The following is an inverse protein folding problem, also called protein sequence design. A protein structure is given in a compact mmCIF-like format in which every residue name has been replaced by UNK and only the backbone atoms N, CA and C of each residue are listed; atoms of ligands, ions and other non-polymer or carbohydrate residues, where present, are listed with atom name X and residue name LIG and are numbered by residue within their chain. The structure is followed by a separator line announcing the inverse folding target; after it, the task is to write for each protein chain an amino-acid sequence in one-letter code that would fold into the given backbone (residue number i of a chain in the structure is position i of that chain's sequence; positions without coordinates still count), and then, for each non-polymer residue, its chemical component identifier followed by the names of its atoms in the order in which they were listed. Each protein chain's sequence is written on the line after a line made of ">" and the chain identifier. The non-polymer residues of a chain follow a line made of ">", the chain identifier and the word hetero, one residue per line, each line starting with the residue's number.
data_IF_006608477749
#
_entry.id   IF_006608477749
#
_cell.length_a   1.000
_cell.length_b   1.000
_cell.length_c   1.000
_cell.angle_alpha   90.00
_cell.angle_beta   90.00
_cell.angle_gamma   90.00
#
_symmetry.space_group_name_H-M   'P 1'
#
loop_
_entity.id
_entity.type
_entity.pdbx_description
1 polymer ?
#
# COMPACT_ATOMS: atom_id res chain seq x y z
N UNK A 1 80.57 -6.01 6.27
CA UNK A 1 79.72 -7.29 6.32
C UNK A 1 78.80 -6.95 7.56
N UNK A 2 78.13 -5.53 7.86
CA UNK A 2 77.52 -5.16 8.40
C UNK A 2 76.29 -3.86 7.96
N UNK A 3 75.97 -4.00 6.81
CA UNK A 3 75.19 -3.04 5.80
C UNK A 3 73.95 -4.31 5.32
N UNK A 4 74.60 -5.17 4.91
CA UNK A 4 73.29 -6.02 4.41
C UNK A 4 72.49 -6.71 5.54
N UNK A 5 72.59 -6.94 6.43
CA UNK A 5 72.10 -7.39 7.63
C UNK A 5 70.83 -6.51 8.28
N UNK A 6 71.11 -5.03 7.91
CA UNK A 6 70.14 -4.34 8.36
C UNK A 6 69.20 -4.03 7.47
N UNK A 7 68.96 -4.30 6.59
CA UNK A 7 68.22 -4.28 5.56
C UNK A 7 67.23 -5.11 5.37
N UNK A 8 68.20 -6.48 5.34
CA UNK A 8 66.68 -7.96 5.69
C UNK A 8 66.17 -7.94 6.85
N UNK A 9 66.56 -7.38 7.59
CA UNK A 9 65.29 -7.10 8.57
C UNK A 9 64.22 -6.34 8.69
N UNK A 10 64.94 -4.98 7.79
CA UNK A 10 63.62 -3.91 7.65
C UNK A 10 62.55 -4.57 6.31
N UNK A 11 63.09 -5.77 5.76
CA UNK A 11 62.41 -6.44 4.43
C UNK A 11 61.07 -7.28 5.37
N UNK A 12 62.07 -7.45 6.31
CA UNK A 12 61.30 -9.24 6.53
C UNK A 12 59.85 -8.59 7.92
N UNK A 13 60.24 -6.85 7.97
CA UNK A 13 59.27 -6.54 9.39
C UNK A 13 58.23 -5.72 8.77
N UNK A 14 58.66 -5.43 7.40
CA UNK A 14 57.68 -4.57 6.08
C UNK A 14 56.33 -5.70 6.25
N UNK A 15 57.26 -7.20 5.62
CA UNK A 15 56.08 -8.31 5.29
C UNK A 15 55.10 -8.55 6.27
N UNK A 16 55.76 -8.65 7.63
CA UNK A 16 55.22 -9.10 8.74
C UNK A 16 54.27 -7.88 8.90
N UNK A 17 53.92 -6.77 9.05
CA UNK A 17 53.21 -5.70 9.23
C UNK A 17 52.23 -5.59 8.02
N UNK A 18 52.35 -5.61 6.70
CA UNK A 18 51.48 -5.96 5.87
C UNK A 18 50.47 -6.87 6.04
N UNK A 19 51.15 -8.19 6.57
CA UNK A 19 50.45 -9.81 6.32
C UNK A 19 49.50 -9.65 7.74
N UNK A 20 49.87 -8.70 8.63
CA UNK A 20 49.28 -8.49 10.32
C UNK A 20 47.99 -7.60 10.10
N UNK A 21 47.91 -6.54 8.64
CA UNK A 21 47.06 -6.02 8.78
C UNK A 21 45.78 -6.90 7.52
N UNK A 22 46.36 -7.25 6.46
CA UNK A 22 45.32 -8.08 5.72
C UNK A 22 44.59 -9.14 6.65
N UNK A 23 45.20 -9.87 7.54
CA UNK A 23 44.72 -10.70 8.57
C UNK A 23 43.42 -10.24 9.11
N UNK A 24 43.78 -8.78 9.87
CA UNK A 24 42.43 -8.10 10.74
C UNK A 24 41.96 -7.45 9.85
N UNK A 25 41.77 -6.95 8.67
CA UNK A 25 40.87 -6.62 7.39
C UNK A 25 39.96 -8.13 6.85
N UNK A 26 40.87 -9.35 6.87
CA UNK A 26 39.76 -10.08 6.49
C UNK A 26 38.55 -10.73 7.73
N UNK A 27 39.38 -10.19 8.93
CA UNK A 27 38.42 -10.92 10.14
C UNK A 27 37.67 -9.45 10.86
N UNK A 28 37.48 -8.71 10.06
CA UNK A 28 36.35 -7.95 10.34
C UNK A 28 35.18 -7.59 9.42
N UNK A 29 35.95 -8.18 7.71
CA UNK A 29 34.50 -8.76 6.69
C UNK A 29 34.14 -9.80 7.40
N UNK A 30 34.16 -10.49 8.29
CA UNK A 30 33.39 -11.71 8.45
C UNK A 30 32.10 -11.43 9.78
N UNK A 31 32.53 -10.16 9.92
CA UNK A 31 31.34 -9.90 11.20
C UNK A 31 30.18 -9.17 10.54
N UNK A 32 29.84 -9.22 9.36
CA UNK A 32 28.66 -8.65 9.35
C UNK A 32 27.73 -9.52 8.32
N UNK A 33 28.14 -11.19 8.51
CA UNK A 33 26.51 -11.63 8.09
C UNK A 33 25.58 -11.33 9.02
N UNK A 34 24.89 -10.37 8.74
CA UNK A 34 23.03 -10.40 9.56
C UNK A 34 23.01 -11.25 9.15
N UNK A 35 23.02 -12.34 10.38
CA UNK A 35 21.75 -13.39 10.59
C UNK A 35 20.26 -12.30 10.96
N UNK A 36 19.94 -12.93 9.35
CA UNK A 36 18.59 -12.79 8.99
C UNK A 36 18.12 -13.65 9.99
N UNK A 37 17.63 -13.13 11.32
CA UNK A 37 16.44 -13.43 12.19
C UNK A 37 15.31 -13.84 11.36
N UNK A 38 15.55 -15.44 11.00
CA UNK A 38 13.96 -15.53 10.54
C UNK A 38 12.77 -15.20 12.05
N UNK A 39 11.83 -14.69 11.40
CA UNK A 39 10.75 -13.76 11.77
C UNK A 39 10.10 -15.48 12.71
N UNK A 40 10.03 -15.48 13.76
CA UNK A 40 9.00 -16.11 14.18
C UNK A 40 7.27 -16.45 14.11
N UNK A 41 7.17 -17.69 13.54
CA UNK A 41 6.00 -17.80 13.32
C UNK A 41 4.93 -17.14 14.28
N UNK A 42 3.53 -17.00 13.76
CA UNK A 42 2.60 -16.69 14.35
C UNK A 42 2.40 -18.16 15.08
N UNK A 43 1.91 -18.12 16.92
CA UNK A 43 1.27 -18.95 17.25
C UNK A 43 0.34 -19.31 16.65
N UNK A 44 0.12 -20.83 16.74
CA UNK A 44 -1.29 -21.41 16.16
C UNK A 44 -2.82 -20.76 16.99
N UNK A 45 -2.67 -20.84 18.16
CA UNK A 45 -3.66 -20.04 18.55
C UNK A 45 -3.91 -18.86 18.61
N UNK A 46 -3.25 -18.26 18.36
CA UNK A 46 -3.84 -16.77 17.76
C UNK A 46 -4.02 -16.47 16.44
N UNK A 47 -3.73 -17.53 16.12
CA UNK A 47 -4.19 -18.08 14.47
C UNK A 47 -5.65 -18.23 14.30
N UNK A 48 -5.60 -19.43 15.41
CA UNK A 48 -7.17 -19.99 15.80
C UNK A 48 -7.98 -18.26 16.12
N UNK A 49 -7.69 -17.63 17.06
CA UNK A 49 -8.67 -16.82 18.03
C UNK A 49 -8.81 -15.76 16.81
N UNK A 50 -7.82 -15.17 15.88
CA UNK A 50 -7.91 -14.65 14.91
C UNK A 50 -9.47 -15.33 13.65
N UNK A 51 -9.38 -16.20 13.52
CA UNK A 51 -9.79 -17.41 12.31
C UNK A 51 -11.46 -17.33 13.44
N UNK A 52 -11.47 -17.44 14.17
CA UNK A 52 -12.73 -17.30 15.31
C UNK A 52 -12.99 -16.46 15.23
N UNK A 53 -13.01 -15.18 15.30
CA UNK A 53 -13.03 -13.86 15.21
C UNK A 53 -13.75 -13.55 13.67
N UNK A 54 -12.83 -13.36 12.77
CA UNK A 54 -13.35 -13.48 11.49
C UNK A 54 -14.74 -13.93 11.18
N UNK A 55 -14.75 -15.28 11.80
CA UNK A 55 -15.85 -15.80 11.41
C UNK A 55 -17.23 -15.42 12.03
N UNK A 56 -17.10 -15.04 13.32
CA UNK A 56 -17.93 -14.13 14.08
C UNK A 56 -18.84 -13.19 13.59
N UNK A 57 -17.78 -12.08 12.59
CA UNK A 57 -18.04 -10.75 12.62
C UNK A 57 -17.96 -10.67 10.60
N UNK A 58 -18.83 -12.34 10.16
CA UNK A 58 -19.48 -12.23 8.90
C UNK A 58 -17.75 -12.43 7.91
N UNK A 59 -16.94 -13.41 8.23
CA UNK A 59 -16.04 -13.42 7.53
C UNK A 59 -15.89 -14.39 6.83
N UNK A 60 -15.74 -14.48 5.30
CA UNK A 60 -16.06 -15.11 4.11
C UNK A 60 -14.61 -16.32 3.99
N UNK A 61 -13.56 -15.38 3.99
CA UNK A 61 -12.53 -16.22 4.02
C UNK A 61 -11.26 -15.38 5.05
N UNK A 62 -10.25 -16.52 5.59
CA UNK A 62 -9.40 -15.53 6.61
C UNK A 62 -7.92 -16.66 5.95
N UNK A 63 -7.17 -15.56 5.01
CA UNK A 63 -5.61 -16.20 4.71
C UNK A 63 -4.76 -15.64 5.76
N UNK A 64 -4.22 -16.46 5.79
CA UNK A 64 -2.96 -15.73 6.49
C UNK A 64 -1.27 -17.06 6.39
N UNK A 65 -0.85 -15.96 5.46
CA UNK A 65 0.45 -16.42 5.04
C UNK A 65 2.22 -15.62 5.64
N UNK A 66 2.88 -16.26 5.79
CA UNK A 66 4.39 -15.73 6.68
C UNK A 66 5.44 -16.59 6.21
N UNK A 67 6.28 -15.35 5.71
CA UNK A 67 7.57 -16.39 4.70
C UNK A 67 7.28 -17.05 3.31
N UNK A 68 6.48 -16.29 2.83
CA UNK A 68 5.74 -16.86 1.47
C UNK A 68 5.30 -18.17 1.92
N UNK A 69 4.79 -18.71 3.14
CA UNK A 69 3.81 -19.67 3.27
C UNK A 69 2.42 -19.51 4.17
N UNK A 70 1.83 -20.34 3.24
CA UNK A 70 0.25 -20.32 4.24
C UNK A 70 0.22 -21.32 5.37
N UNK A 71 0.07 -20.31 6.61
CA UNK A 71 0.08 -20.87 7.89
C UNK A 71 -1.43 -20.94 8.16
N UNK A 72 -2.40 -20.31 7.32
CA UNK A 72 -3.55 -20.66 7.41
C UNK A 72 -4.56 -20.28 6.54
N UNK A 73 -5.69 -20.93 6.53
CA UNK A 73 -6.53 -20.74 5.31
C UNK A 73 -8.42 -21.35 5.52
N UNK A 74 -9.32 -20.95 5.60
CA UNK A 74 -10.30 -20.92 6.06
C UNK A 74 -11.60 -20.05 5.49
N UNK A 75 -12.41 -20.92 4.81
CA UNK A 75 -13.22 -20.46 4.79
C UNK A 75 -15.00 -20.64 5.53
N UNK A 76 -15.61 -19.70 5.17
CA UNK A 76 -16.57 -19.79 6.39
C UNK A 76 -18.15 -19.47 5.78
N UNK A 77 -19.48 -19.16 6.32
CA UNK A 77 -20.28 -18.56 5.84
C UNK A 77 -20.71 -19.22 4.42
N UNK A 78 -20.56 -19.91 3.55
CA UNK A 78 -20.72 -21.21 2.32
C UNK A 78 -19.77 -19.88 1.16
N UNK A 79 -18.94 -19.71 1.90
CA UNK A 79 -17.90 -18.91 0.88
C UNK A 79 -16.72 -20.08 0.72
N UNK A 80 -15.88 -20.45 -0.69
CA UNK A 80 -14.97 -21.28 -1.27
C UNK A 80 -13.85 -20.41 -1.15
N UNK A 81 -12.68 -21.50 -1.14
CA UNK A 81 -11.73 -20.88 -2.16
C UNK A 81 -11.27 -20.16 -3.59
N UNK A 82 -12.34 -20.58 -4.52
CA UNK A 82 -11.96 -20.16 -5.46
C UNK A 82 -13.23 -19.28 -5.98
N UNK A 83 -14.05 -18.86 -4.98
CA UNK A 83 -14.69 -17.61 -4.96
C UNK A 83 -14.84 -16.15 -5.16
N UNK A 84 -13.99 -15.54 -5.85
CA UNK A 84 -13.61 -14.19 -6.07
C UNK A 84 -14.77 -13.25 -5.11
N UNK A 85 -14.67 -12.61 -4.67
CA UNK A 85 -15.53 -11.74 -3.88
C UNK A 85 -14.95 -9.83 -4.08
N UNK A 86 -15.77 -9.07 -4.33
CA UNK A 86 -15.51 -7.79 -4.23
C UNK A 86 -14.76 -7.07 -3.10
N UNK A 87 -13.55 -6.75 -3.64
CA UNK A 87 -12.37 -5.74 -2.39
C UNK A 87 -13.08 -4.30 -2.54
N UNK A 88 -13.72 -3.98 -3.06
CA UNK A 88 -14.13 -2.72 -2.90
C UNK A 88 -13.38 -1.65 -3.38
N UNK A 89 -12.86 -0.94 -1.82
CA UNK A 89 -11.92 0.06 -1.88
C UNK A 89 -10.50 -0.37 -2.00
N UNK A 90 -10.39 -1.31 -1.56
CA UNK A 90 -9.05 -2.30 -1.75
C UNK A 90 -8.81 -2.30 -3.26
N UNK A 91 -9.32 -2.15 -4.42
CA UNK A 91 -9.07 -1.51 -5.88
C UNK A 91 -8.16 -0.21 -6.02
N UNK A 92 -8.28 0.80 -5.12
CA UNK A 92 -7.55 2.01 -5.30
C UNK A 92 -6.01 1.53 -5.54
N UNK A 93 -5.49 0.60 -4.26
CA UNK A 93 -4.20 0.32 -4.24
C UNK A 93 -3.12 -0.19 -5.98
N UNK A 94 -4.36 -0.71 -6.51
CA UNK A 94 -3.68 -1.39 -7.57
C UNK A 94 -3.42 -0.31 -8.78
N UNK A 95 -4.80 0.79 -8.59
CA UNK A 95 -4.50 1.77 -9.80
C UNK A 95 -3.79 3.13 -9.11
N UNK A 96 -2.87 3.10 -7.78
CA UNK A 96 -2.03 3.92 -7.44
C UNK A 96 -0.36 3.23 -7.84
N UNK A 97 -0.55 2.32 -7.68
CA UNK A 97 0.78 1.25 -7.87
C UNK A 97 1.00 1.34 -9.64
N UNK A 98 -0.12 1.81 -10.62
CA UNK A 98 0.19 2.32 -11.88
C UNK A 98 1.15 3.62 -11.91
N UNK A 99 1.04 4.73 -10.83
CA UNK A 99 1.77 6.15 -10.52
C UNK A 99 3.10 5.84 -10.62
N UNK A 100 3.71 4.38 -9.95
CA UNK A 100 5.33 4.47 -9.49
C UNK A 100 5.69 3.23 -11.38
N UNK A 101 4.56 2.97 -11.71
CA UNK A 101 5.42 2.23 -12.80
C UNK A 101 4.96 3.43 -13.80
N UNK A 102 5.11 4.32 -13.89
CA UNK A 102 4.46 5.63 -15.33
C UNK A 102 5.50 6.65 -14.55
N UNK A 103 6.13 6.85 -13.15
CA UNK A 103 7.06 7.30 -12.99
C UNK A 103 8.31 6.70 -13.76
N UNK A 104 8.44 5.51 -13.43
CA UNK A 104 9.89 4.95 -14.04
C UNK A 104 9.58 4.63 -15.45
N UNK A 105 8.46 4.45 -16.11
CA UNK A 105 8.80 4.97 -17.45
C UNK A 105 8.34 6.30 -17.84
N UNK A 106 9.14 7.25 -17.47
CA UNK A 106 9.13 8.67 -17.72
C UNK A 106 8.24 9.27 -18.60
N UNK A 107 6.89 8.94 -17.94
CA UNK A 107 5.81 9.60 -18.32
C UNK A 107 5.65 10.58 -17.58
N UNK A 108 5.85 11.03 -16.02
CA UNK A 108 5.56 11.96 -15.47
C UNK A 108 6.09 12.06 -14.10
N UNK A 109 6.51 12.78 -13.18
CA UNK A 109 7.31 12.65 -11.93
C UNK A 109 5.64 12.96 -10.55
N UNK A 110 5.71 12.04 -9.74
CA UNK A 110 4.66 12.23 -9.01
C UNK A 110 4.29 13.62 -8.24
N UNK A 111 5.64 14.59 -8.25
CA UNK A 111 5.72 16.04 -8.07
C UNK A 111 5.05 16.36 -9.12
N UNK A 112 4.87 15.96 -10.42
CA UNK A 112 4.72 17.42 -11.40
C UNK A 112 3.07 17.69 -11.17
N UNK A 113 3.05 19.23 -11.84
CA UNK A 113 1.55 19.68 -11.72
C UNK A 113 0.68 18.04 -12.51
N UNK A 114 -0.38 18.20 -12.28
CA UNK A 114 -2.18 17.31 -13.29
C UNK A 114 -1.79 18.75 -14.27
N UNK A 115 -1.74 19.98 -14.08
CA UNK A 115 -2.13 21.00 -15.02
C UNK A 115 -1.33 21.11 -16.48
N UNK A 116 0.25 20.36 -16.12
CA UNK A 116 1.23 20.37 -17.30
C UNK A 116 0.87 19.30 -18.12
N UNK A 117 -0.22 18.21 -17.86
CA UNK A 117 -1.20 17.38 -19.23
C UNK A 117 -2.56 17.83 -18.87
N UNK A 118 -2.87 18.06 -17.89
CA UNK A 118 -4.92 18.92 -18.09
C UNK A 118 -4.37 19.96 -18.00
N UNK A 119 -4.45 20.52 -19.31
CA UNK A 119 -4.46 21.77 -19.82
C UNK A 119 -5.03 22.54 -19.22
N UNK A 120 -6.46 22.48 -19.24
CA UNK A 120 -7.64 23.28 -18.87
C UNK A 120 -7.73 23.84 -17.35
N UNK A 121 -6.42 23.15 -16.96
CA UNK A 121 -6.53 23.60 -15.39
C UNK A 121 -5.60 24.73 -15.18
N UNK A 122 -4.71 24.90 -16.21
CA UNK A 122 -3.80 25.92 -16.09
C UNK A 122 -3.81 27.43 -15.83
N UNK A 123 -4.98 28.00 -16.11
CA UNK A 123 -6.02 29.28 -15.30
C UNK A 123 -6.60 29.27 -14.33
N UNK A 124 -6.63 28.01 -13.62
CA UNK A 124 -7.12 27.73 -12.09
C UNK A 124 -6.34 28.16 -11.64
N UNK A 125 -6.34 28.91 -10.79
CA UNK A 125 -5.00 29.56 -9.91
C UNK A 125 -4.61 28.23 -8.79
N UNK A 126 -5.81 27.38 -8.01
CA UNK A 126 -5.82 26.78 -7.20
C UNK A 126 -5.42 25.17 -7.91
N UNK A 127 -6.36 24.74 -8.81
CA UNK A 127 -6.48 23.42 -9.84
C UNK A 127 -4.63 23.28 -10.22
N UNK A 128 -3.93 24.49 -10.85
CA UNK A 128 -2.91 24.36 -11.79
C UNK A 128 -1.65 24.40 -10.40
N UNK A 129 -2.26 23.93 -9.34
CA UNK A 129 -0.98 23.95 -8.14
C UNK A 129 -1.36 22.22 -7.52
N UNK A 130 -2.21 21.74 -8.12
CA UNK A 130 -1.99 20.28 -7.38
C UNK A 130 -1.38 19.19 -8.54
N UNK A 131 -0.49 18.08 -7.76
CA UNK A 131 0.16 17.73 -8.08
C UNK A 131 -0.27 16.29 -8.42
N UNK A 132 0.46 15.02 -8.77
CA UNK A 132 -0.12 14.06 -9.49
C UNK A 132 -0.05 13.20 -8.18
N UNK A 133 0.66 13.34 -6.97
CA UNK A 133 1.31 12.64 -5.81
C UNK A 133 -0.08 13.33 -4.67
N UNK A 134 -0.76 14.37 -4.79
CA UNK A 134 -2.01 14.85 -3.98
C UNK A 134 -3.22 14.44 -4.80
N UNK A 135 -3.57 13.96 -6.23
CA UNK A 135 -4.37 13.01 -6.28
C UNK A 135 -4.79 11.90 -5.55
N UNK A 136 -3.54 10.91 -5.69
CA UNK A 136 -3.01 9.51 -4.94
C UNK A 136 -2.92 9.98 -3.21
N UNK A 137 -2.80 10.85 -2.85
CA UNK A 137 -2.75 10.55 -1.26
C UNK A 137 -3.98 11.63 -0.92
N UNK A 138 -4.94 11.61 -1.84
CA UNK A 138 -6.49 12.17 -1.25
C UNK A 138 -6.16 13.84 -0.75
N UNK A 139 -4.66 14.55 -1.20
CA UNK A 139 -4.87 15.93 -0.37
C UNK A 139 -4.78 16.97 -1.84
N UNK A 140 -5.79 16.75 -2.76
CA UNK A 140 -5.89 17.65 -3.88
C UNK A 140 -6.77 18.56 -3.30
N UNK A 141 -7.50 18.06 -2.25
CA UNK A 141 -8.74 19.50 -1.99
C UNK A 141 -10.09 19.45 -2.63
N UNK A 142 -9.83 18.49 -3.94
CA UNK A 142 -11.15 18.02 -4.05
C UNK A 142 -12.18 17.46 -3.85
N UNK A 143 -13.38 18.08 -4.00
CA UNK A 143 -14.77 16.97 -3.02
C UNK A 143 -14.85 15.80 -3.95
N UNK A 144 -15.37 14.77 -2.80
CA UNK A 144 -14.62 13.17 -2.96
C UNK A 144 -16.00 12.69 -4.21
N UNK A 145 -16.83 13.24 -4.75
CA UNK A 145 -18.16 13.12 -5.85
C UNK A 145 -18.30 11.34 -5.33
N UNK A 146 -18.95 11.05 -4.26
CA UNK A 146 -19.48 9.76 -4.27
C UNK A 146 -20.67 9.05 -5.49
N UNK A 147 -21.29 10.11 -5.84
CA UNK A 147 -21.62 9.55 -6.78
C UNK A 147 -21.58 8.50 -7.96
N UNK A 148 -19.81 9.31 -8.07
CA UNK A 148 -19.45 8.32 -8.92
C UNK A 148 -19.19 6.93 -9.14
N UNK A 149 -19.68 6.28 -8.12
CA UNK A 149 -20.06 5.02 -7.81
C UNK A 149 -21.03 4.17 -8.42
N UNK A 150 -21.77 4.90 -9.02
CA UNK A 150 -23.30 4.46 -9.88
C UNK A 150 -22.60 3.82 -10.70
N UNK A 151 -23.04 2.71 -11.12
CA UNK A 151 -22.69 1.86 -12.09
C UNK A 151 -23.29 2.16 -13.50
N UNK A 152 -24.19 3.07 -13.73
CA UNK A 152 -24.83 4.00 -14.76
C UNK A 152 -24.33 4.99 -14.76
N UNK A 153 -22.99 5.55 -14.67
CA UNK A 153 -22.48 6.78 -14.93
C UNK A 153 -22.36 7.11 -16.13
N UNK A 154 -22.74 8.35 -15.92
CA UNK A 154 -22.78 8.92 -18.02
C UNK A 154 -21.16 9.07 -18.08
N UNK A 155 -20.34 10.23 -17.50
CA UNK A 155 -19.26 10.31 -17.87
C UNK A 155 -18.49 10.68 -16.46
N UNK A 156 -17.83 9.85 -16.07
CA UNK A 156 -17.10 10.09 -14.53
C UNK A 156 -15.48 11.13 -15.04
N UNK A 157 -15.39 10.91 -15.85
CA UNK A 157 -13.87 11.68 -16.02
C UNK A 157 -13.98 12.98 -16.39
N UNK A 158 -15.24 13.70 -17.35
CA UNK A 158 -15.64 15.08 -17.42
C UNK A 158 -15.81 15.51 -16.06
N UNK A 159 -16.74 14.70 -15.16
CA UNK A 159 -17.40 14.88 -13.77
C UNK A 159 -16.17 15.24 -12.81
N UNK A 160 -15.80 14.70 -12.64
CA UNK A 160 -14.17 14.73 -11.90
C UNK A 160 -13.54 15.94 -12.22
N UNK A 161 -13.01 16.30 -13.49
CA UNK A 161 -12.23 16.87 -13.94
C UNK A 161 -12.86 18.60 -13.26
N UNK A 162 -14.16 18.61 -13.59
CA UNK A 162 -15.22 19.80 -13.14
C UNK A 162 -15.49 19.65 -11.44
N UNK A 163 -15.12 18.96 -10.50
CA UNK A 163 -15.15 18.90 -8.97
C UNK A 163 -14.82 19.95 -8.48
N UNK A 164 -15.38 20.34 -7.99
CA UNK A 164 -15.34 21.20 -7.49
C UNK A 164 -13.73 21.37 -6.07
N UNK A 165 -13.18 22.52 -5.47
CA UNK A 165 -12.21 22.37 -4.39
C UNK A 165 -12.95 22.94 -3.21
N UNK A 166 -13.42 21.75 -2.19
CA UNK A 166 -13.82 22.30 -1.50
C UNK A 166 -12.88 22.33 -0.26
N UNK A 167 -11.67 21.94 -0.33
CA UNK A 167 -10.63 22.04 0.73
C UNK A 167 -9.24 22.34 0.11
N UNK A 168 -8.67 22.59 1.27
CA UNK A 168 -7.46 23.33 1.17
C UNK A 168 -6.11 22.43 0.51
N UNK A 169 -5.42 22.21 -0.23
CA UNK A 169 -4.73 21.64 -1.37
C UNK A 169 -3.31 21.65 -0.31
N UNK A 170 -2.95 19.82 -0.38
CA UNK A 170 -1.65 19.74 0.79
C UNK A 170 -2.08 19.87 1.98
N UNK A 171 -3.37 20.10 2.40
CA UNK A 171 -3.57 20.21 3.78
C UNK A 171 -5.12 19.58 4.58
N UNK A 172 -6.13 19.36 3.25
CA UNK A 172 -6.91 18.52 3.40
C UNK A 172 -7.18 17.30 2.94
N UNK A 173 -7.04 16.37 3.59
CA UNK A 173 -7.78 14.48 3.22
C UNK A 173 -8.76 14.68 3.18
N UNK A 174 -9.36 14.12 1.91
CA UNK A 174 -10.67 14.18 0.90
C UNK A 174 -10.81 13.03 0.29
N UNK A 175 -11.10 11.64 0.84
CA UNK A 175 -11.57 10.56 0.42
C UNK A 175 -12.19 10.39 -0.14
N UNK A 176 -12.04 10.11 -1.73
CA UNK A 176 -13.34 9.53 -2.52
C UNK A 176 -12.55 9.51 -3.74
N UNK A 177 -13.77 8.99 -4.47
CA UNK A 177 -13.46 8.25 -6.36
C UNK A 177 -12.81 9.59 -7.39
N UNK A 178 -13.10 10.89 -6.84
CA UNK A 178 -12.64 12.14 -7.41
C UNK A 178 -11.25 12.31 -8.10
N UNK A 179 -10.57 12.56 -7.33
CA UNK A 179 -9.02 12.47 -7.39
C UNK A 179 -8.50 11.36 -8.31
N UNK A 180 -8.75 10.63 -7.90
CA UNK A 180 -8.48 9.50 -8.87
C UNK A 180 -8.96 9.14 -10.17
N UNK A 181 -10.11 9.58 -10.87
CA UNK A 181 -10.75 9.71 -12.27
C UNK A 181 -9.99 10.95 -12.60
N UNK A 182 -9.41 11.85 -12.33
CA UNK A 182 -8.27 12.72 -12.53
C UNK A 182 -7.11 12.22 -13.25
N UNK A 183 -6.58 11.73 -12.06
CA UNK A 183 -5.36 10.64 -12.28
C UNK A 183 -5.90 9.85 -13.61
N UNK A 184 -6.80 9.14 -13.80
CA UNK A 184 -7.04 8.37 -14.53
C UNK A 184 -6.92 9.09 -15.82
N UNK A 185 -7.67 10.27 -16.37
CA UNK A 185 -7.39 11.30 -17.54
C UNK A 185 -5.81 11.12 -17.81
N UNK A 186 -5.44 11.71 -16.63
CA UNK A 186 -3.80 12.01 -16.60
C UNK A 186 -3.06 11.38 -17.62
N UNK A 187 -3.09 9.73 -16.77
CA UNK A 187 -2.65 8.69 -17.52
C UNK A 187 -2.86 8.78 -18.82
N UNK A 188 -4.30 8.34 -19.29
CA UNK A 188 -4.97 8.25 -20.14
C UNK A 188 -4.30 9.46 -21.49
N UNK A 189 -3.92 10.50 -21.23
CA UNK A 189 -3.69 11.76 -21.27
C UNK A 189 -2.11 11.14 -22.25
N UNK A 190 -1.16 11.00 -20.86
CA UNK A 190 0.42 10.42 -21.03
C UNK A 190 0.06 9.00 -22.09
N UNK A 191 -0.74 7.87 -21.78
CA UNK A 191 -0.41 6.84 -23.02
C UNK A 191 -1.06 7.29 -24.22
N UNK A 192 -1.54 8.22 -24.50
CA UNK A 192 -2.50 8.49 -26.15
C UNK A 192 -1.30 8.30 -27.08
N UNK A 193 -0.25 8.88 -27.06
CA UNK A 193 0.68 8.98 -27.78
C UNK A 193 1.30 7.23 -27.94
N UNK A 194 1.14 6.34 -27.26
CA UNK A 194 1.80 5.16 -26.93
C UNK A 194 0.47 4.49 -27.34
N UNK A 195 -0.62 4.99 -28.03
CA UNK A 195 -1.78 3.99 -28.37
C UNK A 195 -2.00 2.70 -27.14
N UNK A 196 -2.01 3.39 -26.01
CA UNK A 196 -2.42 2.43 -24.86
C UNK A 196 -3.12 3.12 -23.86
N UNK A 197 -4.47 2.17 -23.45
CA UNK A 197 -5.37 2.60 -22.66
C UNK A 197 -4.53 2.61 -21.26
N UNK A 198 -4.91 3.51 -20.07
CA UNK A 198 -4.93 3.14 -18.70
C UNK A 198 -5.42 1.79 -18.35
N UNK A 199 -6.32 0.55 -18.47
CA UNK A 199 -6.48 -0.46 -18.13
C UNK A 199 -5.52 -1.46 -19.02
N UNK A 200 -4.98 -1.59 -20.13
CA UNK A 200 -3.81 -2.57 -20.39
C UNK A 200 -2.76 -1.67 -19.86
N UNK A 201 -2.47 -0.56 -19.58
CA UNK A 201 -1.32 -0.32 -18.76
C UNK A 201 -0.99 -1.33 -17.61
N UNK A 202 -2.46 -0.88 -16.87
CA UNK A 202 -2.60 -1.21 -15.36
C UNK A 202 -2.09 -3.19 -15.60
N UNK A 203 -2.90 -3.62 -16.41
CA UNK A 203 -2.60 -5.30 -16.80
C UNK A 203 -1.30 -5.89 -17.16
N UNK A 204 -0.56 -4.62 -17.05
CA UNK A 204 0.83 -4.99 -18.15
C UNK A 204 2.04 -4.67 -17.19
N UNK A 205 1.64 -3.54 -16.21
CA UNK A 205 2.66 -3.18 -15.06
C UNK A 205 2.45 -3.77 -13.77
N UNK A 206 0.60 -3.79 -13.67
CA UNK A 206 0.87 -4.03 -12.09
C UNK A 206 0.06 -5.73 -11.80
N UNK A 207 -1.07 -5.45 -12.94
CA UNK A 207 -1.44 -7.33 -12.29
C UNK A 207 -1.02 -8.28 -13.25
N UNK A 208 0.05 -8.01 -14.49
CA UNK A 208 0.60 -8.99 -14.77
C UNK A 208 1.95 -9.65 -13.68
N UNK A 209 2.62 -8.67 -13.10
CA UNK A 209 3.21 -9.06 -12.26
C UNK A 209 3.34 -9.51 -11.14
N UNK A 210 1.80 -9.71 -10.51
CA UNK A 210 1.44 -10.40 -9.62
C UNK A 210 0.77 -11.84 -9.64
N UNK A 211 0.94 -11.97 -11.33
CA UNK A 211 -0.03 -13.36 -11.86
C UNK A 211 -1.37 -13.04 -11.57
N UNK A 212 -1.90 -11.82 -12.05
CA UNK A 212 -3.36 -11.62 -12.02
C UNK A 212 -3.82 -11.30 -13.31
N UNK A 213 -5.26 -11.77 -13.86
CA UNK A 213 -5.54 -11.53 -14.77
C UNK A 213 -6.54 -9.97 -14.89
N UNK A 214 -7.44 -9.64 -15.96
CA UNK A 214 -8.23 -8.81 -16.10
C UNK A 214 -9.58 -8.30 -14.85
N UNK A 215 -9.73 -7.58 -14.59
CA UNK A 215 -10.69 -6.86 -13.28
C UNK A 215 -11.53 -6.55 -13.66
N UNK A 216 -12.96 -6.74 -12.77
CA UNK A 216 -13.65 -6.09 -13.39
C UNK A 216 -13.44 -4.84 -12.97
N UNK A 217 -13.43 -3.87 -14.17
CA UNK A 217 -13.16 -2.28 -14.39
C UNK A 217 -14.71 -1.30 -13.83
N UNK A 218 -15.63 -1.82 -14.12
CA UNK A 218 -17.03 -1.19 -14.49
C UNK A 218 -17.04 0.53 -14.47
N UNK A 219 -17.18 0.26 -16.03
CA UNK A 219 -17.01 1.35 -17.36
C UNK A 219 -18.31 1.97 -17.39
N UNK A 220 -18.01 3.70 -17.10
CA UNK A 220 -19.27 4.18 -17.35
C UNK A 220 -20.08 4.23 -19.00
N UNK A 221 -20.74 5.03 -19.09
CA UNK A 221 -20.87 4.97 -20.73
C UNK A 221 -19.90 6.12 -21.52
N UNK A 222 -18.88 6.23 -21.54
CA UNK A 222 -17.89 6.65 -22.15
C UNK A 222 -16.50 5.60 -22.09
N UNK A 223 -16.56 4.00 -21.29
CA UNK A 223 -15.65 3.49 -20.98
C UNK A 223 -14.73 3.83 -20.18
N UNK A 224 -15.08 4.93 -19.77
CA UNK A 224 -13.55 5.08 -18.06
C UNK A 224 -14.15 4.14 -17.07
N UNK A 225 -12.99 3.56 -16.56
CA UNK A 225 -13.13 2.58 -15.46
C UNK A 225 -13.51 3.24 -13.93
N UNK A 226 -13.79 2.74 -12.89
CA UNK A 226 -14.02 3.30 -11.79
C UNK A 226 -12.73 2.53 -10.87
N UNK A 227 -11.94 3.34 -10.79
CA UNK A 227 -10.50 3.25 -10.47
C UNK A 227 -11.19 3.08 -8.87
N UNK A 228 -11.57 3.59 -7.85
CA UNK A 228 -12.33 3.68 -6.09
C UNK A 228 -12.73 2.38 -6.04
N UNK A 229 -13.17 1.28 -6.85
CA UNK A 229 -13.71 0.34 -6.48
C UNK A 229 -14.34 -0.88 -7.87
N UNK A 230 -14.50 -1.91 -7.75
CA UNK A 230 -14.89 -3.02 -8.60
C UNK A 230 -14.07 -4.31 -8.49
N UNK A 231 -12.84 -4.50 -8.83
CA UNK A 231 -12.14 -5.74 -8.40
C UNK A 231 -12.86 -6.53 -7.69
N UNK A 232 -12.32 -7.88 -8.60
CA UNK A 232 -12.64 -9.35 -7.62
C UNK A 232 -11.88 -9.84 -7.62
N UNK A 233 -11.73 -10.54 -6.21
CA UNK A 233 -10.45 -11.54 -6.17
C UNK A 233 -10.75 -12.57 -5.10
N UNK A 234 -10.47 -13.88 -5.43
CA UNK A 234 -10.06 -14.78 -3.91
C UNK A 234 -8.95 -14.07 -3.05
N UNK A 235 -8.94 -14.46 -1.94
CA UNK A 235 -8.22 -14.29 -0.30
C UNK A 235 -6.66 -14.66 -1.41
N UNK A 236 -6.82 -15.78 -1.81
CA UNK A 236 -4.93 -16.03 -2.71
C UNK A 236 -4.73 -14.92 -3.41
N UNK A 237 -5.93 -14.72 -4.65
CA UNK A 237 -5.25 -13.66 -5.43
C UNK A 237 -4.82 -12.19 -4.62
N UNK A 238 -5.46 -12.05 -3.77
CA UNK A 238 -5.40 -10.14 -3.02
C UNK A 238 -4.04 -10.75 -2.17
N UNK A 239 -3.71 -11.71 -1.78
CA UNK A 239 -2.62 -12.34 -1.00
C UNK A 239 -1.50 -12.01 -1.92
N UNK A 240 -1.57 -11.93 -3.31
CA UNK A 240 -0.67 -11.47 -4.13
C UNK A 240 0.16 -10.22 -4.05
N UNK A 241 -0.70 -9.57 -4.15
CA UNK A 241 -0.39 -8.02 -3.84
C UNK A 241 0.35 -7.66 -2.72
N UNK A 242 0.76 -8.53 -1.37
CA UNK A 242 1.67 -8.43 -0.43
C UNK A 242 2.70 -9.25 -0.52
N UNK A 243 2.55 -10.17 -1.48
CA UNK A 243 3.87 -10.99 -1.48
C UNK A 243 4.62 -10.28 -2.41
N UNK A 244 3.88 -9.54 -3.64
CA UNK A 244 4.83 -8.75 -4.39
C UNK A 244 5.18 -7.69 -3.18
N UNK A 245 4.71 -7.08 -2.85
CA UNK A 245 5.01 -6.07 -1.82
C UNK A 245 6.24 -5.97 -1.20
N UNK A 246 6.64 -7.16 -0.50
CA UNK A 246 7.52 -8.14 0.51
C UNK A 246 8.53 -8.35 -0.30
N UNK A 247 8.74 -7.90 -2.02
CA UNK A 247 9.74 -8.26 -2.82
C UNK A 247 10.41 -6.96 -3.48
N UNK A 248 9.25 -5.98 -3.12
CA UNK A 248 9.69 -4.74 -3.88
C UNK A 248 9.76 -3.57 -2.76
N UNK A 249 10.90 -3.87 -2.13
CA UNK A 249 11.13 -2.73 -0.93
C UNK A 249 10.88 -1.37 -1.39
N UNK A 250 11.84 -0.80 -2.54
CA UNK A 250 11.42 0.39 -2.91
C UNK A 250 10.57 0.84 -3.61
N UNK A 251 9.22 0.06 -3.92
CA UNK A 251 7.63 0.06 -3.93
C UNK A 251 7.28 0.71 -2.12
N UNK A 252 7.41 -0.62 -1.24
CA UNK A 252 6.76 -0.13 0.12
C UNK A 252 7.39 1.33 0.71
N UNK A 253 8.66 1.62 0.59
CA UNK A 253 9.36 2.88 0.77
C UNK A 253 8.88 3.99 -0.18
N UNK A 254 8.03 4.19 -1.17
CA UNK A 254 7.84 4.83 -2.12
C UNK A 254 6.21 5.04 -1.60
N UNK A 255 5.67 4.26 -0.74
CA UNK A 255 4.33 4.93 -0.12
C UNK A 255 4.12 5.79 1.10
N UNK A 256 4.85 6.55 0.40
CA UNK A 256 5.38 8.26 1.52
C UNK A 256 2.90 8.58 1.64
N UNK A 257 2.99 9.41 2.75
CA UNK A 257 1.95 9.94 3.08
C UNK A 257 2.28 11.56 3.24
N UNK A 258 1.01 12.04 3.20
CA UNK A 258 1.72 13.57 3.49
C UNK A 258 0.86 13.88 4.67
N UNK A 259 1.06 15.39 5.20
CA UNK A 259 0.78 16.00 5.95
C UNK A 259 -0.51 15.94 6.29
N UNK A 260 -1.69 16.07 5.54
CA UNK A 260 -2.97 15.82 5.43
C UNK A 260 -3.54 14.69 6.07
N UNK A 261 -3.32 13.64 5.98
CA UNK A 261 -3.06 12.13 6.50
C UNK A 261 -2.03 11.57 6.26
N UNK A 262 -1.30 11.51 7.77
CA UNK A 262 -0.23 10.51 8.26
C UNK A 262 -0.45 8.79 8.29
N UNK A 263 -1.90 8.44 8.02
CA UNK A 263 -2.31 7.33 8.08
C UNK A 263 -2.57 6.88 6.86
N UNK A 264 -2.42 7.71 5.92
CA UNK A 264 -2.96 7.14 4.50
C UNK A 264 -1.63 7.85 3.27
N UNK A 265 -1.59 6.73 2.38
CA UNK A 265 -0.74 6.99 1.51
C UNK A 265 -0.87 6.35 0.34
N UNK A 266 -1.15 6.47 -1.27
CA UNK A 266 -1.09 5.74 -2.43
C UNK A 266 -2.05 4.70 -2.61
N UNK A 267 -3.35 4.81 -1.86
CA UNK A 267 -4.42 3.77 -1.39
C UNK A 267 -3.98 2.29 -0.48
N UNK A 268 -3.04 2.90 0.54
CA UNK A 268 -3.01 2.15 1.66
C UNK A 268 -2.98 2.85 3.03
N UNK A 269 -3.28 2.38 3.73
CA UNK A 269 -3.55 2.41 5.24
C UNK A 269 -1.90 2.14 5.67
N UNK A 270 -1.89 2.98 6.73
CA UNK A 270 -0.22 2.28 7.80
C UNK A 270 -0.65 2.58 8.82
N UNK A 271 0.32 1.87 9.93
CA UNK A 271 0.56 1.89 11.38
C UNK A 271 0.79 2.71 12.01
N UNK A 272 2.23 3.60 11.12
CA UNK A 272 2.89 4.08 11.66
C UNK A 272 3.29 4.98 13.12
N UNK A 273 1.59 5.83 13.64
CA UNK A 273 1.69 6.60 14.49
C UNK A 273 1.69 5.24 15.87
N UNK A 274 1.49 3.76 15.74
CA UNK A 274 1.35 3.09 16.89
C UNK A 274 2.33 3.25 17.97
N UNK A 275 3.55 3.17 17.87
CA UNK A 275 4.63 3.32 18.78
C UNK A 275 4.76 4.19 19.68
N UNK A 276 3.93 5.81 18.79
CA UNK A 276 3.63 6.52 19.78
C UNK A 276 2.98 6.76 21.17
N UNK A 277 2.98 7.39 22.58
CA UNK A 277 2.05 8.05 22.95
C UNK A 277 1.33 8.81 22.90
N UNK A 278 1.23 8.86 21.90
CA UNK A 278 -0.05 9.69 21.36
C UNK A 278 -1.00 9.04 20.35
N UNK A 279 -0.40 8.05 20.44
CA UNK A 279 -1.35 6.90 19.13
C UNK A 279 -2.85 7.00 19.61
N UNK A 280 -3.51 7.17 18.54
CA UNK A 280 -4.80 6.99 18.85
C UNK A 280 -5.36 5.89 18.00
N UNK A 281 -5.71 4.70 18.46
CA UNK A 281 -6.69 3.65 17.27
C UNK A 281 -7.96 4.35 16.63
N UNK A 282 -8.27 4.08 15.42
CA UNK A 282 -9.43 4.30 14.84
C UNK A 282 -9.43 3.30 13.82
N UNK A 283 -11.14 2.91 13.80
CA UNK A 283 -12.06 2.05 12.75
C UNK A 283 -12.16 3.32 11.52
N UNK A 284 -11.06 3.31 10.35
CA UNK A 284 -11.10 3.58 9.11
C UNK A 284 -12.48 3.28 8.65
N UNK A 285 -13.23 2.80 8.41
CA UNK A 285 -14.98 2.90 7.50
C UNK A 285 -15.61 3.69 8.65
N UNK A 286 -16.02 3.84 9.94
CA UNK A 286 -16.64 4.17 10.42
C UNK A 286 -16.22 5.85 10.26
N UNK A 287 -14.64 6.04 10.86
CA UNK A 287 -14.45 7.47 10.90
C UNK A 287 -14.42 7.93 9.15
N UNK A 288 -14.56 7.49 8.27
CA UNK A 288 -14.89 7.79 6.81
C UNK A 288 -16.37 7.98 6.01
N UNK A 289 -17.10 7.23 7.41
CA UNK A 289 -18.63 7.72 7.14
C UNK A 289 -18.93 8.96 7.28
N UNK A 290 -17.97 9.42 8.18
CA UNK A 290 -18.17 10.76 8.56
C UNK A 290 -17.76 12.14 7.05
N UNK A 291 -18.47 13.07 7.45
CA UNK A 291 -18.16 14.65 6.63
C UNK A 291 -16.49 14.35 6.57
N UNK A 292 -15.80 14.88 5.39
CA UNK A 292 -14.07 14.95 5.11
C UNK A 292 -13.81 15.96 6.46
N UNK A 293 -14.21 17.20 6.46
CA UNK A 293 -14.01 18.08 7.55
C UNK A 293 -14.32 17.72 9.12
N UNK A 294 -15.18 16.81 9.76
CA UNK A 294 -15.68 16.07 10.61
C UNK A 294 -14.48 14.71 11.21
N UNK A 295 -13.42 14.17 9.85
CA UNK A 295 -12.58 13.61 10.38
C UNK A 295 -11.57 13.75 11.20
N UNK A 296 -10.85 12.88 12.17
CA UNK A 296 -9.61 13.34 12.19
C UNK A 296 -8.86 12.26 12.23
N UNK A 297 -7.57 12.54 11.58
CA UNK A 297 -6.33 11.64 11.23
C UNK A 297 -4.67 11.72 12.21
N UNK A 298 -5.25 12.50 13.25
CA UNK A 298 -3.95 13.35 13.86
C UNK A 298 -3.67 11.53 14.60
N UNK A 299 -2.71 11.55 14.43
CA UNK A 299 -1.61 10.12 15.27
C UNK A 299 -2.72 8.99 15.39
N UNK A 300 -3.20 9.00 14.35
CA UNK A 300 -4.33 7.47 13.78
C UNK A 300 -3.10 6.57 13.25
N UNK A 301 -3.70 5.04 14.20
CA UNK A 301 -3.05 3.92 13.97
C UNK A 301 -4.60 3.11 13.61
N UNK A 302 -4.38 1.88 12.87
CA UNK A 302 -5.33 0.79 13.01
C UNK A 302 -4.85 0.11 14.12
N UNK A 303 -3.95 -0.54 14.94
CA UNK A 303 -3.50 -0.91 15.84
C UNK A 303 -2.28 -0.48 17.00
N UNK A 304 -2.52 -0.67 18.18
CA UNK A 304 -1.32 -0.05 18.65
C UNK A 304 -0.22 -1.10 19.65
N UNK A 305 -1.06 -2.18 19.24
CA UNK A 305 -0.31 -3.51 19.50
C UNK A 305 0.19 -4.22 17.57
N UNK A 306 -0.25 -3.46 16.87
CA UNK A 306 0.09 -4.39 15.34
C UNK A 306 1.25 -3.65 15.35
N UNK A 307 2.36 -4.41 14.54
CA UNK A 307 3.93 -3.31 14.12
C UNK A 307 3.52 -1.99 13.80
N UNK A 308 4.42 -0.95 13.87
CA UNK A 308 4.07 0.07 12.74
C UNK A 308 4.06 0.47 11.75
N UNK A 309 4.81 -0.46 10.67
CA UNK A 309 5.30 -0.83 9.46
C UNK A 309 4.21 -1.48 8.41
N UNK A 310 3.45 -2.00 9.69
CA UNK A 310 1.75 -2.41 9.45
C UNK A 310 1.17 -1.41 8.09
N UNK A 311 0.87 -1.91 6.97
CA UNK A 311 0.05 -1.43 5.79
C UNK A 311 -1.10 -2.36 5.55
N UNK A 312 -2.22 -1.32 5.31
CA UNK A 312 -3.46 -2.47 5.04
C UNK A 312 -3.95 -1.26 3.76
N UNK A 313 -4.62 -2.54 2.54
CA UNK A 313 -5.73 -2.00 1.92
C UNK A 313 -7.23 -2.30 2.65
N UNK A 314 -7.77 -0.99 3.20
CA UNK A 314 -9.16 -1.92 3.55
C UNK A 314 -10.66 -1.01 2.57
N UNK A 315 -11.37 -2.25 2.30
CA UNK A 315 -12.21 -2.28 1.42
C UNK A 315 -14.00 -2.43 2.42
N UNK A 316 -14.91 -1.23 1.73
CA UNK A 316 -15.91 -1.81 2.61
C UNK A 316 -16.49 -2.82 2.55
N UNK A 317 -17.29 -3.20 3.61
CA UNK A 317 -17.59 -4.76 4.37
C UNK A 317 -16.78 -5.30 4.84
N UNK A 318 -15.88 -4.99 5.23
CA UNK A 318 -14.81 -5.80 6.43
C UNK A 318 -13.81 -6.38 5.14
N UNK A 319 -13.51 -5.82 4.16
CA UNK A 319 -12.69 -6.13 3.02
C UNK A 319 -10.92 -5.84 3.48
N UNK A 320 -10.56 -6.51 3.95
CA UNK A 320 -8.85 -6.18 4.72
C UNK A 320 -8.28 -7.61 3.89
N UNK A 321 -6.79 -6.71 3.35
CA UNK A 321 -5.34 -6.93 3.72
C UNK A 321 -4.23 -6.19 4.16
N UNK A 322 -3.95 -7.05 5.60
CA UNK A 322 -2.64 -6.42 6.08
C UNK A 322 -1.46 -7.16 5.59
N UNK A 323 -0.59 -6.17 5.67
CA UNK A 323 1.07 -6.43 5.18
C UNK A 323 2.03 -5.83 6.19
N UNK A 324 2.84 -6.96 6.83
CA UNK A 324 3.51 -6.61 8.18
C UNK A 324 4.93 -6.97 7.63
N UNK A 325 5.84 -5.77 7.09
CA UNK A 325 7.37 -6.15 6.33
C UNK A 325 7.75 -6.89 7.42
N UNK A 326 7.92 -6.49 8.63
CA UNK A 326 8.87 -7.32 9.24
C UNK A 326 9.07 -8.26 9.88
N UNK A 327 7.78 -8.70 9.35
CA UNK A 327 7.39 -10.19 9.88
C UNK A 327 7.17 -10.83 8.60
N UNK A 328 7.35 -10.69 7.84
CA UNK A 328 7.22 -10.76 5.92
C UNK A 328 5.41 -11.78 5.95
N UNK A 329 4.98 -10.99 7.12
CA UNK A 329 3.71 -11.82 7.00
C UNK A 329 2.22 -11.04 6.37
N UNK A 330 1.69 -11.44 5.67
CA UNK A 330 0.26 -11.20 4.76
C UNK A 330 -0.95 -12.00 5.40
N UNK A 331 -1.80 -11.22 5.90
CA UNK A 331 -3.50 -11.40 6.35
C UNK A 331 -4.52 -10.95 5.55
N UNK A 332 -5.38 -11.81 4.52
CA UNK A 332 -6.08 -11.44 3.90
C UNK A 332 -7.60 -11.66 4.56
N UNK A 333 -8.53 -10.99 4.62
CA UNK A 333 -10.08 -11.04 5.19
C UNK A 333 -10.83 -10.77 4.04
N UNK A 334 -11.78 -11.42 3.98
CA UNK A 334 -12.96 -11.21 2.89
C UNK A 334 -14.26 -11.53 3.91
N UNK A 335 -14.99 -10.85 3.61
CA UNK A 335 -16.04 -10.93 4.58
C UNK A 335 -17.40 -10.04 3.72
N UNK A 336 -18.98 -10.19 4.09
CA UNK A 336 -19.91 -10.22 3.51
C UNK A 336 -20.85 -9.12 4.63
N UNK A 337 -21.21 -7.83 4.33
CA UNK A 337 -21.87 -7.44 5.44
C UNK A 337 -21.44 -6.95 6.35
N UNK A 338 -20.32 -6.94 6.71
CA UNK A 338 -19.41 -6.62 8.11
C UNK A 338 -18.69 -5.61 8.34
N UNK A 339 -18.81 -4.86 9.22
CA UNK A 339 -18.03 -4.20 10.17
C UNK A 339 -17.31 -4.82 10.83
N UNK A 340 -16.06 -5.40 10.81
CA UNK A 340 -15.02 -5.64 11.77
C UNK A 340 -14.32 -4.48 12.74
N UNK A 341 -13.98 -4.82 13.86
CA UNK A 341 -12.60 -3.72 14.11
C UNK A 341 -11.58 -4.14 13.96
N UNK A 342 -11.07 -3.31 13.28
CA UNK A 342 -9.77 -3.53 12.76
C UNK A 342 -8.18 -3.73 14.10
N UNK A 343 -8.59 -3.13 15.33
CA UNK A 343 -7.89 -3.13 16.29
C UNK A 343 -7.94 -4.33 16.80
N UNK A 344 -9.41 -5.19 17.24
CA UNK A 344 -9.36 -6.32 17.74
C UNK A 344 -9.08 -7.43 17.00
N UNK A 345 -9.18 -7.53 15.85
CA UNK A 345 -9.13 -8.44 15.30
C UNK A 345 -7.14 -8.82 15.56
N UNK A 346 -6.53 -7.38 15.31
CA UNK A 346 -5.22 -7.39 15.07
C UNK A 346 -4.42 -7.43 16.42
N UNK A 347 -5.06 -7.29 17.49
CA UNK A 347 -5.03 -7.29 18.98
C UNK A 347 -5.14 -9.36 19.34
N UNK A 348 -5.46 -9.92 18.68
CA UNK A 348 -5.59 -11.43 19.02
C UNK A 348 -4.21 -12.05 17.88
N UNK A 349 -3.41 -11.10 17.35
CA UNK A 349 -2.56 -11.80 16.59
C UNK A 349 -1.22 -11.52 17.30
N UNK A 350 -1.37 -9.69 17.63
CA UNK A 350 -0.33 -9.21 17.79
C UNK A 350 0.10 -9.09 19.73
N UNK A 351 -1.00 -9.53 20.18
CA UNK A 351 -1.08 -8.93 21.91
C UNK A 351 0.01 -10.18 22.20
N UNK A 352 0.68 -9.69 23.20
CA UNK A 352 1.86 -11.03 23.86
C UNK A 352 0.46 -12.08 24.72
N UNK A 353 0.68 -13.02 24.49
CA UNK A 353 -0.39 -13.71 25.57
C UNK A 353 0.23 -13.57 27.48
N UNK A 354 -0.33 -13.07 28.04
CA UNK A 354 -0.25 -13.31 29.53
C UNK A 354 -0.28 -14.40 29.90
N UNK A 355 0.74 -14.52 30.36
CA UNK A 355 0.57 -16.67 30.91
C UNK A 355 0.81 -16.20 32.44
#
# INVERSE_FOLDING_TARGET
>A
MRADDAMQRRIVHRHMTVYVRWVTLALAFLSFFSTSHATEPLPAERIQAAAAYSAAHGGHALLIKQNGKILHESYTNGHTKHEPHRIYSGTKAFWCLTAFAAEKDGLFKLDDRVSDTITEWQSDKRRSKITVRQLLDFSSGMEPLFGLHENSYNDRTASALKAALVGTTGKSFIYGPAALQVYHELLARKLREKKQSPTRYLERKVLGPLGLGSQRYLPDQHGSPLLAAGFMQTARQWSELGSWLLKNQDILTSLKTSDANRAFGFGFWNNHAAESKSAREVDVESLLDKKWHEQSWRNACLCRNAPADLIACIGSYGQRIYIVPSQKLIIVRLAKDSKPNDAEMLRLLFTPIQR
#
